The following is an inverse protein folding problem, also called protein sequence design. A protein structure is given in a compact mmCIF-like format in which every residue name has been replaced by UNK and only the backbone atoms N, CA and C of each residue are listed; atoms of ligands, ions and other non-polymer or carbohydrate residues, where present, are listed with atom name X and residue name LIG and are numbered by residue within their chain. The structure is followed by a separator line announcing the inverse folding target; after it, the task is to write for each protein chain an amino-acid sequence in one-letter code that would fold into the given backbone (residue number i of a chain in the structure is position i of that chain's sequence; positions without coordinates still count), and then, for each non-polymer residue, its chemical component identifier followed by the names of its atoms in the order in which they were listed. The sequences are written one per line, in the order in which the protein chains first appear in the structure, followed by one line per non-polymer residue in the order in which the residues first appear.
data_IF_128277785717
#
_entry.id   IF_128277785717
#
_cell.length_a   1.000
_cell.length_b   1.000
_cell.length_c   1.000
_cell.angle_alpha   90.00
_cell.angle_beta   90.00
_cell.angle_gamma   90.00
#
_symmetry.space_group_name_H-M   'P 1'
#
loop_
_entity.id
_entity.type
_entity.pdbx_description
1 polymer ?
#
# COMPACT_ATOMS: atom_id res chain seq x y z
N UNK A 1 -9.07 -1.58 18.32
CA UNK A 1 -9.22 -2.73 18.37
C UNK A 1 -9.35 -3.04 20.03
N UNK A 2 -8.34 -2.25 20.71
CA UNK A 2 -8.52 -2.20 22.26
C UNK A 2 -9.26 -1.78 23.16
N UNK A 3 -9.78 -0.45 22.24
CA UNK A 3 -11.39 0.28 23.36
C UNK A 3 -11.89 -0.48 23.33
N UNK A 4 -12.74 -0.86 21.82
CA UNK A 4 -14.11 -1.40 22.25
C UNK A 4 -14.21 -2.96 23.07
N UNK A 5 -13.01 -3.50 23.89
CA UNK A 5 -12.88 -4.63 24.53
C UNK A 5 -12.61 -3.96 26.02
N UNK A 6 -11.96 -2.53 26.10
CA UNK A 6 -12.36 -2.22 27.40
C UNK A 6 -13.93 -1.33 27.67
N UNK A 7 -14.18 -0.95 27.06
CA UNK A 7 -15.63 -0.28 27.40
C UNK A 7 -16.72 -1.42 27.37
N UNK A 8 -16.57 -2.96 26.62
CA UNK A 8 -17.31 -4.13 27.31
C UNK A 8 -17.23 -4.58 28.58
N UNK A 9 -15.82 -4.72 29.05
CA UNK A 9 -15.23 -4.94 30.45
C UNK A 9 -15.53 -3.66 31.73
N UNK A 10 -15.62 -2.37 31.62
CA UNK A 10 -16.20 -1.39 32.25
C UNK A 10 -17.76 -0.78 32.23
N UNK A 11 -18.66 -2.48 31.78
CA UNK A 11 -19.98 -1.58 31.81
C UNK A 11 -20.59 -0.79 31.06
N UNK A 12 -19.39 0.12 30.23
CA UNK A 12 -19.79 1.12 29.41
C UNK A 12 -20.38 2.43 30.40
N UNK A 13 -19.25 2.24 31.71
CA UNK A 13 -19.24 3.28 32.72
C UNK A 13 -18.21 4.33 32.82
N UNK A 14 -17.55 5.39 33.22
CA UNK A 14 -16.79 5.98 33.39
C UNK A 14 -15.64 7.00 31.92
N UNK A 15 -14.53 7.39 32.22
CA UNK A 15 -13.95 8.32 30.90
C UNK A 15 -14.08 7.93 29.96
N UNK A 16 -14.40 6.53 29.82
CA UNK A 16 -14.17 5.96 28.54
C UNK A 16 -15.67 6.14 27.73
N UNK A 17 -16.54 5.70 28.34
CA UNK A 17 -17.90 6.23 27.76
C UNK A 17 -18.13 7.31 27.13
N UNK A 18 -17.25 8.58 27.83
CA UNK A 18 -17.01 9.86 27.27
C UNK A 18 -16.25 10.28 26.42
N UNK A 19 -15.78 9.23 25.90
CA UNK A 19 -14.66 9.42 24.51
C UNK A 19 -14.99 8.29 23.38
N UNK A 20 -15.99 7.42 24.10
CA UNK A 20 -15.43 6.00 22.89
C UNK A 20 -17.42 6.04 23.04
N UNK A 21 -17.83 6.08 21.70
CA UNK A 21 -19.48 5.63 20.83
C UNK A 21 -19.19 4.41 20.10
N UNK A 22 -20.05 3.82 20.71
CA UNK A 22 -19.92 2.19 19.76
C UNK A 22 -20.27 2.68 18.24
N UNK A 23 -21.48 3.28 17.95
CA UNK A 23 -21.83 3.61 17.12
C UNK A 23 -21.16 4.50 16.18
N UNK A 24 -19.59 4.57 16.16
CA UNK A 24 -18.72 5.52 15.43
C UNK A 24 -17.95 4.53 14.98
N UNK A 25 -17.85 3.35 15.23
CA UNK A 25 -17.24 2.25 15.31
C UNK A 25 -15.44 2.65 14.44
N UNK A 26 -15.06 1.71 13.46
CA UNK A 26 -14.21 2.34 12.38
C UNK A 26 -13.85 3.71 12.27
N UNK A 27 -15.08 5.21 12.62
CA UNK A 27 -15.00 6.32 12.60
C UNK A 27 -13.71 6.73 13.51
N UNK A 28 -13.25 6.17 14.03
CA UNK A 28 -12.27 6.89 15.23
C UNK A 28 -10.79 6.69 15.04
N UNK A 29 -10.96 5.86 13.70
CA UNK A 29 -9.26 5.76 12.89
C UNK A 29 -9.11 7.44 12.15
N UNK A 30 -10.32 7.37 11.45
CA UNK A 30 -10.16 8.76 10.80
C UNK A 30 -9.92 9.93 11.73
N UNK A 31 -10.59 10.20 12.84
CA UNK A 31 -10.66 11.30 14.22
C UNK A 31 -9.33 11.41 14.17
N UNK A 32 -8.72 9.92 14.66
CA UNK A 32 -7.18 10.16 14.99
C UNK A 32 -6.19 10.76 14.16
N UNK A 33 -6.49 9.90 12.73
CA UNK A 33 -5.43 10.49 11.83
C UNK A 33 -5.63 11.88 11.58
N UNK A 34 -6.67 12.57 11.74
CA UNK A 34 -6.87 14.03 11.47
C UNK A 34 -6.79 14.58 12.52
N UNK A 35 -6.61 13.88 13.52
CA UNK A 35 -5.59 15.01 14.64
C UNK A 35 -4.49 14.72 14.87
N UNK A 36 -3.69 13.78 14.15
CA UNK A 36 -2.23 13.69 14.09
C UNK A 36 -1.69 14.56 12.81
N UNK A 37 -2.90 14.77 11.87
CA UNK A 37 -2.60 16.05 10.61
C UNK A 37 -2.48 17.13 10.88
N UNK A 38 -3.71 17.20 12.28
CA UNK A 38 -3.54 18.54 12.80
C UNK A 38 -2.50 19.14 13.72
N UNK A 39 -1.88 18.10 14.25
CA UNK A 39 -0.92 18.83 15.46
C UNK A 39 0.28 18.85 14.27
N UNK A 40 1.08 17.97 13.31
CA UNK A 40 1.85 18.06 12.60
C UNK A 40 1.77 19.35 11.48
N UNK A 41 0.48 19.63 11.24
CA UNK A 41 0.05 20.67 10.61
C UNK A 41 0.85 22.25 11.74
N UNK A 42 0.14 22.22 12.87
CA UNK A 42 0.33 23.19 14.02
C UNK A 42 2.03 23.37 13.93
N UNK A 43 3.01 22.05 14.09
CA UNK A 43 3.82 22.00 14.40
C UNK A 43 4.82 23.09 13.36
N UNK A 44 4.47 22.34 11.62
CA UNK A 44 5.13 23.38 10.70
C UNK A 44 4.24 24.74 10.78
N UNK A 45 3.52 25.30 10.97
CA UNK A 45 2.64 26.29 11.35
C UNK A 45 3.82 27.39 11.15
N UNK A 46 4.33 27.57 12.08
CA UNK A 46 5.46 28.55 12.14
C UNK A 46 6.51 28.78 10.75
N UNK A 47 6.79 27.46 10.19
CA UNK A 47 7.69 27.52 9.16
C UNK A 47 7.22 28.09 8.25
N UNK A 48 5.78 27.66 7.99
CA UNK A 48 4.75 28.00 6.62
C UNK A 48 4.29 28.97 6.52
N UNK A 49 4.26 29.96 7.90
CA UNK A 49 3.89 31.48 7.46
C UNK A 49 5.32 32.15 7.84
N UNK A 50 6.53 31.99 8.20
CA UNK A 50 8.10 33.07 8.36
C UNK A 50 8.32 32.91 6.79
N UNK A 51 7.64 31.84 5.81
CA UNK A 51 8.06 32.11 4.28
C UNK A 51 7.67 33.01 3.80
N UNK A 52 8.56 33.93 2.69
CA UNK A 52 7.91 35.02 2.05
C UNK A 52 7.36 34.31 0.62
N UNK A 53 6.73 34.11 0.57
CA UNK A 53 5.89 33.60 -0.52
C UNK A 53 6.08 34.41 -1.55
N UNK A 54 6.82 34.55 -2.62
CA UNK A 54 6.94 34.93 -4.53
C UNK A 54 5.65 33.85 -5.50
N UNK A 55 4.75 34.62 -5.76
CA UNK A 55 4.19 33.76 -6.66
C UNK A 55 4.52 34.46 -8.16
N UNK A 56 5.20 33.33 -8.69
CA UNK A 56 5.48 33.14 -10.18
C UNK A 56 4.84 32.63 -11.09
N UNK A 57 3.79 33.07 -11.67
CA UNK A 57 2.74 32.23 -13.06
C UNK A 57 3.75 31.27 -13.99
N UNK A 58 4.49 32.19 -14.76
CA UNK A 58 5.59 31.49 -15.17
C UNK A 58 5.70 29.90 -14.79
N UNK A 59 6.53 30.24 -13.84
CA UNK A 59 7.38 28.62 -12.74
C UNK A 59 6.46 27.76 -12.45
N UNK A 60 5.11 28.20 -12.07
CA UNK A 60 3.67 27.05 -11.55
C UNK A 60 3.47 26.74 -13.08
N UNK A 61 3.37 27.18 -14.23
CA UNK A 61 2.55 26.49 -15.39
C UNK A 61 3.85 25.67 -16.17
N UNK A 62 4.94 26.02 -15.80
CA UNK A 62 6.45 24.90 -16.16
C UNK A 62 6.39 23.86 -15.13
N UNK A 63 6.20 23.75 -13.76
CA UNK A 63 5.69 22.71 -13.25
C UNK A 63 4.63 22.00 -13.40
N UNK A 64 3.25 22.90 -13.49
CA UNK A 64 2.22 21.75 -14.23
C UNK A 64 2.28 21.17 -15.25
N UNK A 65 3.61 21.72 -16.25
CA UNK A 65 3.39 21.07 -17.89
C UNK A 65 4.43 19.71 -17.61
N UNK A 66 5.76 20.05 -16.63
CA UNK A 66 6.34 19.02 -16.14
C UNK A 66 5.47 17.72 -15.51
N UNK A 67 4.84 18.39 -14.46
CA UNK A 67 3.84 17.05 -13.65
C UNK A 67 2.70 16.51 -14.49
N UNK A 68 1.96 16.88 -15.04
CA UNK A 68 1.14 16.41 -15.61
C UNK A 68 0.85 14.97 -16.26
N UNK A 69 1.68 14.57 -17.01
CA UNK A 69 2.50 13.29 -17.72
C UNK A 69 2.88 12.57 -16.45
N UNK A 70 3.21 12.87 -15.14
CA UNK A 70 3.23 11.99 -14.19
C UNK A 70 1.97 11.81 -13.39
N UNK A 71 1.25 12.67 -13.63
CA UNK A 71 0.02 12.80 -12.69
C UNK A 71 -1.14 11.31 -13.55
N UNK A 72 -0.74 11.46 -14.64
CA UNK A 72 -1.55 10.80 -15.41
C UNK A 72 -0.73 9.30 -15.45
N UNK A 73 0.59 8.96 -15.23
CA UNK A 73 1.13 7.38 -15.00
C UNK A 73 0.78 7.45 -13.57
N UNK A 74 0.28 8.07 -12.16
CA UNK A 74 0.30 7.84 -11.26
C UNK A 74 -1.39 7.00 -11.29
N UNK A 75 -2.26 8.12 -11.75
CA UNK A 75 -3.61 7.39 -11.73
C UNK A 75 -3.66 5.85 -12.64
N UNK A 76 -3.08 6.18 -13.90
CA UNK A 76 -2.92 4.71 -14.62
C UNK A 76 -1.85 3.48 -13.13
N UNK A 77 -1.11 3.94 -12.56
CA UNK A 77 -0.90 3.21 -12.04
C UNK A 77 -1.71 3.06 -10.52
N UNK A 78 -2.13 3.38 -10.57
CA UNK A 78 -3.72 2.96 -9.16
C UNK A 78 -4.45 2.63 -9.60
N UNK A 79 -5.04 2.63 -10.62
CA UNK A 79 -6.08 2.38 -11.44
C UNK A 79 -5.59 0.48 -11.97
N UNK A 80 -4.55 0.21 -12.19
CA UNK A 80 -3.87 -1.06 -12.51
C UNK A 80 -3.73 -1.92 -10.85
N UNK A 81 -3.60 -0.83 -9.66
CA UNK A 81 -3.46 -1.95 -8.61
C UNK A 81 -5.15 -2.34 -7.93
N UNK A 82 -5.93 -1.26 -8.48
CA UNK A 82 -7.23 -1.17 -7.49
C UNK A 82 -8.44 -1.41 -8.60
N UNK A 83 -8.31 -2.22 -9.83
CA UNK A 83 -8.97 -2.40 -11.53
C UNK A 83 -9.48 -4.00 -10.37
N UNK A 84 -9.08 -4.29 -10.03
CA UNK A 84 -9.39 -6.04 -9.82
C UNK A 84 -10.71 -5.70 -8.76
N UNK A 85 -10.44 -4.65 -7.53
CA UNK A 85 -10.49 -4.76 -6.69
C UNK A 85 -12.43 -3.86 -6.80
N UNK A 86 -12.15 -3.32 -7.96
CA UNK A 86 -13.26 -2.19 -8.34
C UNK A 86 -14.26 -2.85 -9.31
N UNK A 87 -13.82 -4.13 -10.10
CA UNK A 87 -14.04 -4.92 -11.18
C UNK A 87 -14.95 -5.47 -10.56
N UNK A 88 -14.37 -6.29 -9.54
CA UNK A 88 -14.72 -7.56 -9.04
C UNK A 88 -16.30 -7.50 -8.48
N UNK A 89 -17.02 -6.54 -7.86
CA UNK A 89 -18.64 -7.07 -7.67
C UNK A 89 -19.33 -6.88 -8.84
N UNK A 90 -18.56 -6.73 -9.64
CA UNK A 90 -19.26 -6.16 -11.47
C UNK A 90 -19.26 -7.35 -12.09
N UNK A 91 -18.08 -8.25 -12.17
CA UNK A 91 -18.14 -9.70 -12.24
C UNK A 91 -18.53 -10.98 -11.93
N UNK A 92 -18.66 -10.59 -10.42
CA UNK A 92 -19.11 -11.89 -9.70
C UNK A 92 -20.59 -11.44 -9.33
N UNK A 93 -21.05 -12.49 -9.93
CA UNK A 93 -22.87 -12.03 -10.18
C UNK A 93 -23.65 -12.94 -8.79
N UNK A 94 -22.65 -13.33 -7.36
CA UNK A 94 -22.98 -13.87 -6.58
C UNK A 94 -23.47 -12.85 -5.77
N UNK A 95 -24.58 -13.48 -4.47
CA UNK A 95 -25.43 -12.49 -3.57
C UNK A 95 -24.23 -12.05 -2.70
N UNK A 96 -23.29 -12.74 -2.17
CA UNK A 96 -22.36 -12.64 -1.60
C UNK A 96 -20.98 -11.90 -1.82
N UNK A 97 -20.88 -11.24 -2.91
CA UNK A 97 -20.28 -10.48 -3.82
C UNK A 97 -19.14 -9.86 -2.83
N UNK A 98 -19.62 -8.89 -1.89
CA UNK A 98 -18.68 -8.06 -0.90
C UNK A 98 -18.45 -9.05 0.28
N UNK A 99 -18.82 -9.92 0.75
CA UNK A 99 -18.08 -11.49 1.39
C UNK A 99 -16.97 -11.45 0.83
N UNK A 100 -17.09 -12.31 -0.64
CA UNK A 100 -16.24 -12.18 -1.44
C UNK A 100 -14.86 -12.06 -1.82
N UNK A 101 -15.22 -10.26 -1.87
CA UNK A 101 -14.48 -9.31 -2.27
C UNK A 101 -13.65 -9.23 -0.96
N UNK A 102 -14.19 -9.29 0.35
CA UNK A 102 -13.40 -9.23 2.06
C UNK A 102 -12.34 -10.63 1.88
N UNK A 103 -12.43 -11.61 1.39
CA UNK A 103 -11.64 -12.78 1.97
C UNK A 103 -10.69 -12.67 0.27
N UNK A 104 -10.92 -11.82 -0.86
CA UNK A 104 -10.15 -11.97 -2.03
C UNK A 104 -9.40 -10.44 -1.01
N UNK A 105 -9.64 -9.28 -0.49
CA UNK A 105 -8.73 -8.20 -0.25
C UNK A 105 -7.47 -9.01 1.10
N UNK A 106 -8.52 -9.86 1.71
CA UNK A 106 -7.42 -10.49 2.62
C UNK A 106 -6.21 -10.87 2.11
N UNK A 107 -6.21 -12.03 1.10
CA UNK A 107 -5.82 -12.55 0.43
C UNK A 107 -4.65 -11.56 -0.05
N UNK A 108 -5.07 -10.72 -0.54
CA UNK A 108 -4.61 -9.97 -1.29
C UNK A 108 -2.94 -8.73 -0.35
N UNK A 109 -3.50 -9.32 0.98
CA UNK A 109 -2.45 -8.10 1.69
C UNK A 109 -1.13 -9.48 1.91
N UNK A 110 -1.25 -10.39 1.88
CA UNK A 110 -0.51 -11.47 1.80
C UNK A 110 0.74 -11.10 0.90
N UNK A 111 -0.19 -11.41 -0.50
CA UNK A 111 0.83 -10.89 -1.60
C UNK A 111 1.29 -9.74 -1.37
N UNK A 112 0.92 -9.04 -0.90
CA UNK A 112 1.57 -7.53 -0.79
C UNK A 112 3.03 -7.48 0.19
N UNK A 113 3.40 -8.92 0.90
CA UNK A 113 4.67 -8.93 0.85
C UNK A 113 5.85 -9.07 -0.15
N UNK A 114 5.52 -9.30 -1.20
CA UNK A 114 5.93 -9.44 -2.49
C UNK A 114 6.23 -7.71 -2.51
N UNK A 115 5.19 -6.64 -3.02
CA UNK A 115 4.78 -5.43 -3.41
C UNK A 115 5.80 -4.94 -2.32
N UNK A 116 6.30 -5.02 -0.88
CA UNK A 116 6.86 -4.31 -0.22
C UNK A 116 8.45 -4.86 -0.61
N UNK A 117 8.51 -5.96 -0.94
CA UNK A 117 9.88 -6.18 -1.67
C UNK A 117 10.31 -5.67 -2.37
N UNK A 118 9.50 -5.73 -3.46
CA UNK A 118 9.52 -4.91 -5.01
C UNK A 118 9.78 -3.33 -4.81
N UNK A 119 9.03 -2.70 -3.84
CA UNK A 119 9.32 -1.50 -3.69
C UNK A 119 10.47 -1.48 -2.86
N UNK A 120 11.08 -1.91 -1.86
CA UNK A 120 12.26 -1.97 -1.31
C UNK A 120 13.63 -2.00 -2.34
N UNK A 121 13.45 -2.67 -3.15
CA UNK A 121 14.26 -3.22 -4.17
C UNK A 121 14.59 -1.73 -5.11
N UNK A 122 13.32 -1.00 -5.05
CA UNK A 122 13.30 0.06 -6.28
C UNK A 122 13.95 1.31 -5.60
N UNK A 123 13.86 1.39 -4.30
CA UNK A 123 14.29 2.56 -3.80
C UNK A 123 15.86 1.96 -3.59
N UNK A 124 16.53 0.65 -3.35
CA UNK A 124 17.72 1.07 -3.07
C UNK A 124 18.15 1.14 -4.77
N UNK A 125 17.62 0.48 -5.89
CA UNK A 125 17.91 0.50 -7.00
C UNK A 125 17.96 1.80 -7.59
N UNK A 126 16.93 3.26 -7.34
CA UNK A 126 17.07 4.11 -8.27
C UNK A 126 18.13 4.98 -8.18
N UNK A 127 18.98 5.66 -6.89
CA UNK A 127 19.90 6.05 -6.66
C UNK A 127 21.14 5.48 -7.36
N UNK A 128 21.14 4.31 -7.61
CA UNK A 128 22.47 3.90 -7.84
C UNK A 128 22.23 3.86 -9.53
N UNK A 129 20.88 3.77 -10.26
CA UNK A 129 20.73 3.91 -11.41
C UNK A 129 20.98 5.56 -11.26
N UNK A 130 20.71 6.31 -11.37
CA UNK A 130 20.88 7.53 -11.56
C UNK A 130 22.45 8.08 -11.00
N UNK A 131 23.17 7.42 -9.85
CA UNK A 131 24.93 7.36 -9.78
C UNK A 131 25.31 7.22 -11.31
N UNK A 132 25.35 5.97 -11.64
CA UNK A 132 25.99 5.27 -12.62
C UNK A 132 25.49 6.10 -14.05
N UNK A 133 24.45 6.14 -14.20
CA UNK A 133 24.05 7.00 -15.73
C UNK A 133 25.06 7.80 -16.73
N UNK A 134 25.93 7.54 -16.16
CA UNK A 134 26.98 8.24 -17.19
C UNK A 134 28.40 7.24 -17.31
N UNK A 135 28.52 6.31 -16.67
CA UNK A 135 29.22 5.22 -17.04
C UNK A 135 29.45 4.53 -18.40
N UNK A 136 30.10 3.93 -19.17
CA UNK A 136 29.69 3.66 -20.16
C UNK A 136 29.21 1.51 -20.14
N UNK A 137 29.31 1.42 -19.09
CA UNK A 137 29.43 0.12 -18.69
C UNK A 137 27.95 -0.34 -17.72
N UNK A 138 27.05 0.49 -18.20
CA UNK A 138 25.86 0.70 -17.52
C UNK A 138 24.81 -0.49 -17.76
N UNK A 139 24.55 -1.42 -19.07
CA UNK A 139 24.11 -2.06 -19.39
C UNK A 139 24.15 -3.55 -18.61
N UNK A 140 25.34 -3.80 -18.37
CA UNK A 140 25.75 -4.96 -17.47
C UNK A 140 25.70 -4.83 -16.24
N UNK A 141 25.74 -4.30 -15.62
CA UNK A 141 25.75 -3.47 -14.19
C UNK A 141 23.74 -4.23 -13.67
N UNK A 142 23.19 -2.74 -14.71
CA UNK A 142 21.27 -3.07 -14.24
C UNK A 142 21.24 -4.37 -14.86
N UNK A 143 21.76 -5.36 -15.56
CA UNK A 143 21.39 -6.75 -16.04
C UNK A 143 21.84 -7.63 -15.14
N UNK A 144 23.13 -7.45 -14.33
CA UNK A 144 23.19 -8.11 -12.84
C UNK A 144 21.84 -7.98 -11.92
N UNK A 145 22.07 -6.82 -11.70
CA UNK A 145 21.06 -6.08 -10.80
C UNK A 145 19.61 -6.76 -10.92
N UNK A 146 19.33 -6.34 -11.80
CA UNK A 146 17.76 -7.35 -12.54
C UNK A 146 17.59 -8.98 -12.13
N UNK A 147 19.21 -9.97 -12.48
CA UNK A 147 19.15 -11.09 -12.41
C UNK A 147 19.00 -11.56 -10.82
N UNK A 148 19.74 -10.17 -9.69
CA UNK A 148 19.60 -11.01 -8.82
C UNK A 148 18.37 -10.53 -8.07
N UNK A 149 17.72 -9.62 -8.24
CA UNK A 149 16.28 -9.51 -8.16
C UNK A 149 15.19 -10.19 -8.60
N UNK A 150 15.33 -10.72 -9.76
CA UNK A 150 14.59 -12.06 -10.35
C UNK A 150 14.45 -13.08 -9.33
N UNK A 151 15.77 -13.55 -8.87
CA UNK A 151 16.07 -14.80 -8.02
C UNK A 151 15.51 -14.56 -6.88
N UNK A 152 15.80 -13.43 -6.17
CA UNK A 152 15.22 -12.98 -5.04
C UNK A 152 14.20 -13.04 -4.82
N UNK A 153 13.30 -12.74 -6.00
CA UNK A 153 11.73 -11.98 -5.84
C UNK A 153 11.17 -14.01 -6.07
N UNK A 154 11.67 -14.90 -6.72
CA UNK A 154 11.51 -16.00 -7.25
C UNK A 154 11.84 -17.00 -6.17
N UNK A 155 12.93 -16.58 -5.27
CA UNK A 155 12.70 -17.58 -4.39
C UNK A 155 12.36 -17.23 -3.06
N UNK A 156 11.89 -15.89 -2.62
CA UNK A 156 10.58 -15.65 -1.46
C UNK A 156 8.95 -16.06 -2.14
N UNK A 157 8.98 -15.96 -3.44
CA UNK A 157 7.69 -16.32 -4.04
C UNK A 157 7.56 -18.03 -3.21
N UNK A 158 8.57 -18.66 -3.54
CA UNK A 158 8.90 -20.25 -3.29
C UNK A 158 8.84 -20.51 -1.69
N UNK A 159 9.19 -19.70 -1.25
CA UNK A 159 9.28 -19.32 0.19
C UNK A 159 7.59 -19.37 0.78
N UNK A 160 7.32 -18.22 0.34
CA UNK A 160 5.99 -17.94 0.59
C UNK A 160 4.64 -19.12 0.89
N UNK A 161 4.63 -19.52 -1.24
CA UNK A 161 4.39 -20.60 -1.10
C UNK A 161 3.99 -21.75 -0.85
N UNK A 162 5.42 -22.34 -0.33
CA UNK A 162 5.83 -23.37 0.36
C UNK A 162 5.62 -23.24 1.77
N UNK A 163 5.21 -22.24 2.29
CA UNK A 163 4.72 -22.31 3.81
C UNK A 163 3.20 -21.07 3.60
N UNK A 164 2.49 -22.13 2.77
CA UNK A 164 1.38 -21.72 2.91
C UNK A 164 0.61 -22.27 3.61
N UNK A 165 0.71 -23.71 4.22
CA UNK A 165 -0.18 -24.35 4.95
C UNK A 165 0.40 -23.78 6.89
N UNK A 166 1.29 -22.87 6.95
CA UNK A 166 2.03 -22.48 8.30
C UNK A 166 0.78 -20.99 8.18
N UNK A 167 0.87 -20.34 6.79
CA UNK A 167 0.21 -18.76 6.74
C UNK A 167 -1.34 -18.82 7.32
N UNK A 168 -1.91 -20.07 6.40
CA UNK A 168 -3.01 -20.94 6.98
C UNK A 168 -3.49 -20.64 8.70
N UNK A 169 -2.72 -20.99 9.21
CA UNK A 169 -2.75 -21.03 10.69
C UNK A 169 -3.17 -19.37 11.37
N UNK A 170 -2.26 -18.35 10.63
CA UNK A 170 -1.95 -17.39 11.05
C UNK A 170 -3.53 -16.29 10.79
N UNK A 171 -3.95 -16.89 9.83
CA UNK A 171 -5.37 -16.47 9.17
C UNK A 171 -6.76 -17.05 9.78
N UNK A 172 -7.27 -16.25 10.10
CA UNK A 172 -9.10 -16.80 10.33
C UNK A 172 -9.39 -18.29 9.45
N UNK A 173 -10.36 -18.67 9.78
CA UNK A 173 -10.72 -20.11 8.97
C UNK A 173 -11.41 -19.20 7.84
N UNK A 174 -12.20 -18.27 8.33
CA UNK A 174 -13.05 -17.98 7.31
C UNK A 174 -12.42 -16.98 5.77
N UNK A 175 -11.23 -17.04 5.65
CA UNK A 175 -10.54 -16.63 4.58
C UNK A 175 -9.68 -17.66 4.44
N UNK A 176 -9.76 -18.69 4.46
CA UNK A 176 -9.15 -19.86 4.04
C UNK A 176 -9.41 -20.19 2.35
N UNK A 177 -10.00 -20.00 1.95
CA UNK A 177 -10.51 -20.08 0.30
C UNK A 177 -9.93 -18.88 -0.36
N UNK A 178 -9.53 -17.63 0.22
CA UNK A 178 -9.02 -16.78 -0.51
C UNK A 178 -7.41 -16.58 -0.61
N UNK A 179 -6.83 -18.07 -0.14
CA UNK A 179 -5.40 -18.45 -0.10
C UNK A 179 -4.45 -19.09 -1.79
N UNK A 180 -5.96 -19.57 -2.44
CA UNK A 180 -5.70 -19.91 -3.65
C UNK A 180 -5.09 -19.20 -4.85
N UNK A 181 -5.58 -17.71 -4.43
CA UNK A 181 -5.12 -16.55 -5.00
C UNK A 181 -3.97 -16.00 -4.46
N UNK A 182 -3.52 -16.02 -3.34
CA UNK A 182 -2.03 -15.75 -3.04
C UNK A 182 -1.15 -15.54 -3.99
N UNK A 183 -0.76 -17.06 -4.47
CA UNK A 183 0.35 -17.26 -5.65
C UNK A 183 0.30 -16.63 -6.76
N UNK A 184 -0.83 -16.43 -7.13
CA UNK A 184 -1.37 -15.62 -8.84
C UNK A 184 -0.89 -14.14 -8.74
N UNK A 185 -1.44 -13.71 -7.58
CA UNK A 185 -1.57 -12.07 -7.14
C UNK A 185 -0.03 -12.14 -6.85
N UNK A 186 0.89 -12.65 -6.15
CA UNK A 186 2.19 -12.62 -5.94
C UNK A 186 2.94 -12.46 -7.35
N UNK A 187 2.63 -13.58 -8.33
CA UNK A 187 3.13 -13.53 -9.63
C UNK A 187 3.40 -12.69 -10.30
N UNK A 188 2.00 -11.97 -10.44
CA UNK A 188 1.70 -10.51 -11.24
C UNK A 188 2.43 -9.39 -10.90
N UNK A 189 2.54 -9.68 -8.92
CA UNK A 189 3.87 -8.34 -8.32
C UNK A 189 4.77 -8.42 -8.85
N UNK A 190 5.76 -9.74 -8.85
CA UNK A 190 6.68 -10.12 -9.65
C UNK A 190 7.00 -9.67 -10.91
N UNK A 191 5.93 -9.81 -11.70
CA UNK A 191 5.86 -9.46 -13.22
C UNK A 191 6.36 -7.33 -12.93
N UNK A 192 5.34 -6.67 -12.24
CA UNK A 192 5.43 -5.78 -11.99
C UNK A 192 6.45 -5.03 -11.35
N UNK A 193 7.41 -5.69 -10.83
CA UNK A 193 8.63 -5.20 -10.23
C UNK A 193 9.70 -5.18 -11.28
N UNK A 194 9.27 -6.51 -12.93
CA UNK A 194 10.29 -6.21 -13.76
C UNK A 194 10.36 -5.00 -14.76
N UNK A 195 8.86 -4.79 -14.87
CA UNK A 195 8.68 -3.76 -15.85
C UNK A 195 8.73 -2.62 -15.50
#
# INVERSE_FOLDING_TARGET
LILPNIYEANGGTGFISAIYDPTVGAGYAFYVNLFCSAILTFFFWRELVAQKYSFSKALLRRMLSYSWPILVLGIAGILNQTADKILFPYIYKGSDAHSQLGIYGAASKIAMIMAMITQAFRYAYEPFVFGKSKDKDNRETYAKAMKYFIIFTLLAFLVVVGYMDVLRHIIGRDYWDGLRVVPIVMAAEIMMGVY
#
